data_IF_296208153803
#
_entry.id   IF_296208153803
#
_cell.length_a   1.000
_cell.length_b   1.000
_cell.length_c   1.000
_cell.angle_alpha   90.00
_cell.angle_beta   90.00
_cell.angle_gamma   90.00
#
_symmetry.space_group_name_H-M   'P 1'
#
loop_
_entity.id
_entity.type
_entity.pdbx_description
1 polymer ?
#
# COMPACT_ATOMS: atom_id res chain seq x y z
N UNK A 1 6.91 0.86 -8.25
CA UNK A 1 7.42 -0.37 -7.92
C UNK A 1 6.39 -1.23 -7.53
N UNK A 2 6.01 -2.63 -7.56
CA UNK A 2 4.66 -3.00 -6.72
C UNK A 2 4.82 -3.82 -5.65
N UNK A 3 4.33 -3.69 -4.45
CA UNK A 3 4.43 -4.54 -3.16
C UNK A 3 3.84 -5.34 -2.56
N UNK A 4 3.58 -6.21 -2.33
CA UNK A 4 3.07 -7.00 -1.24
C UNK A 4 2.71 -6.55 -0.20
N UNK A 5 1.83 -6.45 0.90
CA UNK A 5 1.78 -6.30 1.98
C UNK A 5 1.89 -7.54 2.72
N UNK A 6 2.66 -7.98 3.68
CA UNK A 6 3.26 -9.07 4.46
C UNK A 6 2.34 -8.60 5.81
N UNK A 7 1.13 -9.33 5.86
CA UNK A 7 0.30 -8.81 6.72
C UNK A 7 -0.64 -10.67 6.96
N UNK A 8 -1.17 -10.87 8.23
CA UNK A 8 -2.06 -11.91 8.51
C UNK A 8 -3.53 -11.91 7.82
N UNK A 9 -3.77 -11.30 7.32
CA UNK A 9 -5.64 -11.00 6.70
C UNK A 9 -4.86 -11.86 4.88
N UNK A 10 -6.36 -11.60 4.00
CA UNK A 10 -5.96 -11.61 2.68
C UNK A 10 -5.20 -10.82 2.21
N UNK A 11 -4.07 -11.20 1.09
CA UNK A 11 -3.01 -10.57 0.42
C UNK A 11 -3.61 -9.38 0.03
N UNK A 12 -2.96 -8.50 0.00
CA UNK A 12 -2.75 -7.21 -0.49
C UNK A 12 -1.85 -6.54 -1.31
N UNK A 13 -1.98 -5.91 -2.58
CA UNK A 13 -0.50 -5.68 -3.10
C UNK A 13 -1.17 -3.43 -3.42
N UNK A 14 0.41 -2.95 -3.50
CA UNK A 14 -0.63 -1.88 -3.68
C UNK A 14 1.41 -0.85 -4.15
N UNK A 15 1.35 -0.07 -5.12
CA UNK A 15 2.15 0.72 -5.97
C UNK A 15 3.09 1.86 -5.14
N UNK A 16 4.29 1.79 -5.25
CA UNK A 16 5.08 2.59 -4.41
C UNK A 16 6.17 3.57 -5.25
N UNK A 17 6.47 4.64 -5.03
CA UNK A 17 7.37 5.18 -5.86
C UNK A 17 8.96 4.53 -5.74
N UNK A 18 9.06 4.41 -4.33
CA UNK A 18 10.58 4.21 -4.03
C UNK A 18 10.36 3.16 -2.38
N UNK A 19 11.60 2.66 -2.34
CA UNK A 19 11.17 2.44 -0.61
C UNK A 19 10.24 2.71 0.53
N UNK A 20 10.69 4.25 0.46
CA UNK A 20 10.37 4.84 1.53
C UNK A 20 8.79 5.58 1.83
N UNK A 21 8.24 5.49 0.36
CA UNK A 21 7.49 5.70 0.07
C UNK A 21 6.40 4.15 0.49
N UNK A 22 6.73 3.65 0.04
CA UNK A 22 6.40 1.63 0.72
C UNK A 22 6.42 1.53 2.03
N UNK A 23 7.43 2.14 3.24
CA UNK A 23 8.08 1.94 4.51
C UNK A 23 6.65 3.20 5.05
N UNK A 24 6.44 4.26 4.63
CA UNK A 24 5.07 4.86 4.64
C UNK A 24 4.19 4.34 4.96
N UNK A 25 3.74 4.09 3.43
CA UNK A 25 2.23 3.60 3.71
C UNK A 25 2.02 2.56 4.40
N UNK A 26 2.95 1.40 4.49
CA UNK A 26 3.38 0.20 5.58
C UNK A 26 2.78 0.62 7.17
N UNK A 27 3.73 1.43 7.51
CA UNK A 27 3.49 2.50 8.94
C UNK A 27 2.37 3.17 9.30
N UNK A 28 1.27 3.69 7.85
CA UNK A 28 -0.16 4.27 8.08
C UNK A 28 -0.98 3.12 8.50
N UNK A 29 -0.89 1.81 7.51
CA UNK A 29 -1.93 1.16 7.68
C UNK A 29 -1.72 0.02 9.16
N UNK A 30 -0.35 -0.30 9.25
CA UNK A 30 0.16 -0.70 10.33
C UNK A 30 1.71 -0.96 10.69
N UNK A 31 2.12 -0.61 11.53
CA UNK A 31 3.88 -0.96 11.73
C UNK A 31 4.16 -2.19 11.87
N UNK A 32 3.30 -3.53 12.61
CA UNK A 32 3.37 -4.64 12.88
C UNK A 32 3.35 -5.19 11.56
N UNK A 33 2.61 -4.87 10.01
CA UNK A 33 2.74 -5.47 8.90
C UNK A 33 4.20 -4.91 8.42
N UNK A 34 4.74 -6.05 7.04
CA UNK A 34 5.94 -5.19 6.25
C UNK A 34 4.91 -5.26 4.95
N UNK A 35 6.55 -5.27 4.16
CA UNK A 35 6.65 -5.49 2.59
C UNK A 35 7.26 -5.85 1.60
N UNK A 36 7.07 -6.26 0.75
CA UNK A 36 7.92 -7.39 -0.51
C UNK A 36 7.83 -6.83 -1.90
N UNK A 37 8.89 -6.77 -2.60
CA UNK A 37 8.75 -7.34 -3.79
C UNK A 37 8.63 -8.47 -5.02
N UNK A 38 8.07 -8.70 -5.78
CA UNK A 38 8.03 -10.15 -6.23
C UNK A 38 9.07 -10.43 -6.67
N UNK A 39 10.08 -9.73 -7.00
CA UNK A 39 11.61 -10.82 -6.63
C UNK A 39 11.99 -10.65 -5.54
N UNK A 40 11.45 -10.28 -3.89
CA UNK A 40 12.02 -10.52 -2.72
C UNK A 40 13.46 -9.66 -2.80
N UNK A 41 13.33 -8.86 -3.67
CA UNK A 41 14.62 -8.11 -3.32
C UNK A 41 14.73 -7.09 -1.84
N UNK A 42 15.30 -8.16 -1.37
CA UNK A 42 16.18 -7.06 0.37
C UNK A 42 16.22 -6.15 0.87
N UNK A 43 16.97 -5.49 -0.95
CA UNK A 43 17.16 -3.81 -0.08
C UNK A 43 16.12 -3.17 -0.60
N UNK A 44 14.82 -3.43 -1.03
CA UNK A 44 13.28 -2.88 -1.14
C UNK A 44 12.46 -3.33 0.05
N UNK A 45 12.82 -4.24 1.11
CA UNK A 45 12.26 -5.05 2.13
C UNK A 45 12.15 -4.15 3.04
N UNK A 46 10.30 -4.12 3.60
CA UNK A 46 10.05 -3.09 4.13
C UNK A 46 9.72 -4.24 5.83
N UNK A 47 10.85 -3.58 6.68
CA UNK A 47 10.74 -4.98 8.08
C UNK A 47 9.53 -4.87 8.64
N UNK A 48 8.85 -5.77 9.48
CA UNK A 48 7.97 -6.34 10.54
C UNK A 48 8.19 -5.45 12.31
N UNK A 49 8.24 -4.55 12.50
CA UNK A 49 7.98 -3.75 13.66
C UNK A 49 6.82 -4.09 14.76
N UNK A 50 6.49 -5.01 15.04
CA UNK A 50 5.35 -5.62 15.92
C UNK A 50 5.79 -5.38 17.43
N UNK A 51 7.24 -5.39 17.85
CA UNK A 51 7.49 -4.86 19.02
C UNK A 51 8.54 -3.11 18.97
N UNK A 52 7.97 -2.53 18.07
CA UNK A 52 8.36 -0.97 17.86
C UNK A 52 9.53 -1.09 17.30
N UNK A 53 10.55 -0.10 16.83
CA UNK A 53 11.31 0.39 15.98
C UNK A 53 11.87 0.91 14.52
N UNK A 54 9.67 1.15 14.82
CA UNK A 54 10.07 1.17 13.11
C UNK A 54 10.75 3.12 12.87
N UNK A 55 10.50 4.01 13.90
CA UNK A 55 11.53 5.32 13.96
C UNK A 55 12.26 5.41 13.78
N UNK A 56 13.00 4.50 14.33
CA UNK A 56 15.17 4.65 14.53
C UNK A 56 15.27 3.74 13.10
N UNK A 57 14.31 2.75 12.55
CA UNK A 57 14.49 1.94 11.32
C UNK A 57 14.55 3.04 10.17
N UNK A 58 13.51 3.77 10.18
CA UNK A 58 13.25 4.89 9.48
C UNK A 58 14.53 5.65 8.99
N UNK A 59 14.69 6.52 10.18
CA UNK A 59 15.96 7.66 10.60
C UNK A 59 17.27 7.31 10.43
N UNK A 60 17.65 5.58 10.47
CA UNK A 60 18.83 5.17 9.90
C UNK A 60 18.86 4.88 8.61
N UNK A 61 17.66 4.68 7.52
CA UNK A 61 17.38 4.50 6.55
C UNK A 61 17.29 5.48 5.61
N UNK A 62 16.58 6.77 6.13
CA UNK A 62 16.10 7.27 5.28
C UNK A 62 17.02 9.14 5.59
N UNK A 63 17.41 9.12 6.40
CA UNK A 63 18.29 9.95 7.14
C UNK A 63 17.62 10.97 7.47
N UNK A 64 15.84 11.07 8.01
CA UNK A 64 14.71 12.07 8.25
C UNK A 64 13.95 11.32 9.05
N UNK A 65 12.95 11.86 10.15
CA UNK A 65 12.03 10.96 10.65
C UNK A 65 11.14 10.74 10.05
N UNK A 66 9.94 9.59 9.84
CA UNK A 66 8.99 9.20 9.63
C UNK A 66 8.04 10.60 9.08
N UNK A 67 7.67 11.46 10.44
CA UNK A 67 6.82 12.21 9.76
C UNK A 67 6.84 13.34 8.74
N UNK A 68 8.65 14.18 9.06
CA UNK A 68 9.17 15.23 7.97
C UNK A 68 9.17 14.24 6.15
N UNK A 69 9.45 12.91 6.29
CA UNK A 69 9.20 12.12 4.90
C UNK A 69 7.95 12.29 4.65
N UNK A 70 6.32 11.68 5.60
CA UNK A 70 5.30 12.11 5.11
C UNK A 70 5.03 13.45 4.57
N UNK A 71 5.46 14.68 5.33
CA UNK A 71 4.77 15.69 5.12
C UNK A 71 5.59 16.03 3.56
N UNK A 72 6.55 15.56 3.50
CA UNK A 72 7.60 16.18 1.87
C UNK A 72 7.31 15.25 0.98
N UNK A 73 6.46 13.99 0.81
CA UNK A 73 6.01 13.27 0.02
C UNK A 73 4.33 12.81 0.07
N UNK A 74 3.60 13.53 0.91
CA UNK A 74 2.28 13.55 1.18
C UNK A 74 1.49 12.77 -0.13
N UNK A 75 2.04 13.62 -1.28
CA UNK A 75 0.89 13.17 -2.75
C UNK A 75 1.28 11.90 -3.00
N UNK A 76 2.69 11.51 -2.53
CA UNK A 76 3.13 9.84 -3.38
C UNK A 76 2.23 8.83 -2.64
N UNK A 77 2.64 9.37 -0.94
CA UNK A 77 2.44 8.43 0.01
C UNK A 77 0.22 8.28 -0.19
N UNK A 78 -0.04 9.32 -0.69
CA UNK A 78 -2.08 9.11 -1.10
C UNK A 78 -1.75 8.59 -2.53
N UNK A 79 -1.16 8.27 -3.28
CA UNK A 79 -0.88 8.00 -4.66
C UNK A 79 -1.09 6.42 -4.62
N UNK A 80 0.18 5.74 -3.21
CA UNK A 80 0.55 4.71 -3.28
C UNK A 80 -1.03 4.12 -1.97
N UNK A 81 -1.14 4.52 -1.49
CA UNK A 81 -2.69 4.45 -0.46
C UNK A 81 -3.56 3.92 -1.44
N UNK A 82 -3.87 4.79 -2.73
CA UNK A 82 -5.26 4.81 -3.48
C UNK A 82 -5.05 3.24 -4.37
N UNK A 83 -3.87 3.04 -4.40
CA UNK A 83 -3.49 1.93 -5.59
C UNK A 83 -3.65 0.37 -4.75
N UNK A 84 -4.07 0.58 -3.49
CA UNK A 84 -4.27 -0.74 -2.63
C UNK A 84 -5.46 -1.58 -3.55
N UNK A 85 -5.13 -3.29 -3.39
CA UNK A 85 -5.92 -3.99 -3.79
C UNK A 85 -5.75 -4.77 -3.17
N UNK A 86 -7.15 -5.56 -3.51
CA UNK A 86 -7.05 -7.21 -2.70
C UNK A 86 -6.13 -8.11 -3.70
N UNK A 87 -5.67 -9.16 -3.14
CA UNK A 87 -5.05 -10.20 -4.41
C UNK A 87 -3.13 -9.90 -4.50
N UNK A 88 -2.64 -10.62 -4.60
CA UNK A 88 -1.35 -10.73 -4.95
C UNK A 88 -0.52 -10.58 -6.31
N UNK A 89 0.72 -10.42 -7.09
CA UNK A 89 0.76 -9.71 -7.68
C UNK A 89 0.65 -10.48 -9.27
N UNK A 90 0.16 -11.77 -9.62
CA UNK A 90 -0.86 -12.00 -10.58
C UNK A 90 -1.70 -11.39 -10.88
N UNK A 91 -2.87 -11.52 -9.49
CA UNK A 91 -4.10 -10.51 -9.17
C UNK A 91 -4.00 -9.13 -9.99
N UNK A 92 -2.90 -8.64 -9.28
CA UNK A 92 -2.75 -6.77 -9.96
C UNK A 92 -2.97 -6.53 -11.43
N UNK A 93 -2.10 -7.98 -12.04
CA UNK A 93 -1.96 -8.01 -13.84
C UNK A 93 -3.30 -7.93 -14.07
N UNK A 94 -3.96 -8.49 -13.55
CA UNK A 94 -5.38 -8.85 -14.03
C UNK A 94 -6.09 -7.59 -14.04
N UNK A 95 -6.28 -7.13 -12.55
CA UNK A 95 -6.90 -6.07 -11.99
C UNK A 95 -6.93 -4.81 -12.86
N UNK A 96 -5.40 -4.47 -13.16
CA UNK A 96 -4.81 -3.22 -13.91
C UNK A 96 -5.21 -3.36 -15.25
N UNK A 97 -5.53 -4.29 -15.88
CA UNK A 97 -5.91 -4.72 -17.34
C UNK A 97 -7.66 -4.60 -17.37
N UNK A 98 -8.14 -5.37 -16.39
CA UNK A 98 -9.56 -4.82 -16.36
C UNK A 98 -10.06 -3.12 -16.09
N UNK A 99 -9.06 -2.46 -14.95
CA UNK A 99 -9.31 -1.09 -15.04
C UNK A 99 -8.82 0.05 -16.61
N UNK A 100 -8.25 -0.56 -16.93
CA UNK A 100 -7.43 0.40 -18.51
C UNK A 100 -8.56 0.01 -19.53
N UNK A 101 -9.65 -1.19 -19.49
CA UNK A 101 -10.71 -1.81 -20.15
C UNK A 101 -12.15 -0.79 -20.04
N UNK A 102 -12.06 0.20 -18.60
CA UNK A 102 -13.35 0.30 -18.18
C UNK A 102 -13.55 2.13 -18.44
N UNK A 103 -13.52 2.64 -19.51
CA UNK A 103 -13.54 4.39 -19.61
C UNK A 103 -14.71 4.66 -18.85
N UNK A 104 -15.63 4.44 -18.41
CA UNK A 104 -16.17 4.68 -17.23
C UNK A 104 -15.74 4.86 -16.25
N UNK A 105 -16.04 6.22 -15.73
CA UNK A 105 -15.51 6.53 -14.01
C UNK A 105 -16.52 5.69 -13.20
N UNK A 106 -17.76 5.55 -13.11
CA UNK A 106 -18.63 5.31 -12.23
C UNK A 106 -18.51 3.76 -12.32
N UNK A 107 -18.64 2.79 -13.84
CA UNK A 107 -18.26 1.39 -13.79
C UNK A 107 -16.96 1.48 -13.08
N UNK A 108 -16.06 1.97 -13.17
CA UNK A 108 -14.36 1.97 -12.80
C UNK A 108 -14.21 1.95 -11.08
N UNK A 109 -15.02 2.71 -10.43
CA UNK A 109 -15.25 2.94 -9.09
C UNK A 109 -16.12 1.42 -8.52
N UNK A 110 -17.14 1.12 -9.36
CA UNK A 110 -18.23 -0.18 -8.98
C UNK A 110 -17.04 -1.25 -9.03
N UNK A 111 -16.15 -1.40 -10.40
CA UNK A 111 -15.33 -2.41 -10.45
C UNK A 111 -14.39 -2.59 -9.13
N UNK A 112 -14.20 -1.13 -8.73
CA UNK A 112 -12.99 -1.73 -7.32
C UNK A 112 -13.61 -1.76 -6.17
N UNK A 113 -14.69 -1.64 -5.87
CA UNK A 113 -15.62 -1.85 -4.86
C UNK A 113 -16.08 -3.40 -5.17
N UNK A 114 -16.38 -3.84 -6.01
CA UNK A 114 -16.99 -5.41 -6.31
C UNK A 114 -15.49 -6.36 -6.24
N UNK A 115 -14.23 -6.07 -6.66
CA UNK A 115 -13.18 -6.63 -6.38
C UNK A 115 -12.53 -6.70 -5.04
N UNK A 116 -12.70 -5.48 -4.60
CA UNK A 116 -12.40 -5.47 -2.69
C UNK A 116 -13.52 -6.06 -1.67
N UNK A 117 -14.23 -6.35 -2.13
CA UNK A 117 -15.52 -6.92 -1.41
C UNK A 117 -15.01 -8.77 -1.51
N UNK A 118 -14.29 -9.11 -2.22
CA UNK A 118 -13.95 -10.61 -2.76
C UNK A 118 -13.28 -11.02 -1.22
N UNK A 119 -12.71 -10.32 -0.27
CA UNK A 119 -11.89 -10.51 0.52
C UNK A 119 -12.41 -12.05 2.14
N UNK A 120 -11.96 -12.44 2.45
CA UNK A 120 -12.13 -13.41 3.38
C UNK A 120 -12.08 -13.22 4.93
N UNK A 121 -11.77 -12.07 5.24
CA UNK A 121 -11.34 -10.48 6.41
C UNK A 121 -12.13 -9.84 6.61
N UNK A 122 -12.22 -9.78 7.68
CA UNK A 122 -13.52 -8.73 8.48
C UNK A 122 -12.18 -7.15 8.29
N UNK A 123 -11.03 -7.31 8.20
CA UNK A 123 -10.24 -6.25 8.25
C UNK A 123 -10.29 -5.86 6.48
N UNK A 124 -10.90 -5.03 5.68
CA UNK A 124 -10.48 -4.26 4.95
C UNK A 124 -9.77 -3.18 4.70
N UNK A 125 -8.43 -4.01 4.11
CA UNK A 125 -7.18 -3.04 4.69
C UNK A 125 -7.40 -1.50 3.04
N UNK A 126 -7.81 -2.51 2.34
CA UNK A 126 -8.14 -1.90 0.99
C UNK A 126 -8.95 -0.46 0.80
N UNK A 127 -9.96 -0.70 1.61
CA UNK A 127 -11.09 0.34 1.59
C UNK A 127 -10.10 1.85 3.08
N UNK A 128 -9.70 0.82 3.98
CA UNK A 128 -8.90 2.41 4.35
C UNK A 128 -7.96 2.45 4.31
N UNK A 129 -7.07 2.02 3.23
CA UNK A 129 -6.51 2.86 2.67
C UNK A 129 -6.58 3.92 1.31
N UNK A 130 -7.61 3.10 0.83
CA UNK A 130 -8.62 4.76 -0.24
C UNK A 130 -8.99 5.37 0.80
N UNK A 131 -9.69 5.48 1.80
CA UNK A 131 -10.31 6.46 2.74
C UNK A 131 -9.03 7.41 3.21
N UNK A 132 -8.08 6.84 3.79
CA UNK A 132 -6.59 7.54 4.17
C UNK A 132 -6.03 8.33 2.83
N UNK A 133 -6.16 7.70 1.66
CA UNK A 133 -5.87 8.43 0.07
C UNK A 133 -6.74 10.08 -0.10
N UNK A 134 -7.77 9.77 0.27
CA UNK A 134 -8.80 10.52 0.53
C UNK A 134 -8.64 12.17 0.96
N UNK A 135 -8.53 11.75 2.43
CA UNK A 135 -8.29 12.60 3.06
C UNK A 135 -6.68 13.28 3.27
N UNK A 136 -5.79 12.64 2.55
CA UNK A 136 -4.77 13.23 2.23
C UNK A 136 -4.61 13.73 1.15
N UNK A 137 -5.38 14.00 0.21
CA UNK A 137 -5.48 14.93 -1.05
C UNK A 137 -6.66 15.63 -0.29
N UNK A 138 -7.72 15.96 0.23
CA UNK A 138 -8.22 17.17 0.75
C UNK A 138 -7.64 18.05 1.82
#
# INVERSE_FOLDING_TARGET
MEYSLINPSDPYTFIAADKEIAALVVAIINPAYGGETEDHNEEMRIPIFIFGGFEEWYQDEFGRAPKDGLIERKADVAQALDSFMLGGFRDRTRYTAALEAIDDPEKRKAFIEKWNDGRTSLNNISSFAHSLSEQMRG
#
